data_IF_968008145072
#
_entry.id   IF_968008145072
#
_cell.length_a   1.000
_cell.length_b   1.000
_cell.length_c   1.000
_cell.angle_alpha   90.00
_cell.angle_beta   90.00
_cell.angle_gamma   90.00
#
_symmetry.space_group_name_H-M   'P 1'
#
loop_
_entity.id
_entity.type
_entity.pdbx_description
1 polymer ?
#
# COMPACT_ATOMS: atom_id res chain seq x y z
N UNK A 1 -3.21 -30.51 56.74
CA UNK A 1 -3.14 -29.23 56.22
C UNK A 1 -2.09 -28.85 55.34
N UNK A 2 -3.04 -28.80 53.93
CA UNK A 2 -2.26 -28.27 53.01
C UNK A 2 -2.04 -26.83 52.66
N UNK A 3 -1.31 -26.12 52.65
CA UNK A 3 -0.44 -24.29 52.26
C UNK A 3 -0.15 -25.03 50.55
N UNK A 4 -1.69 -24.72 49.58
CA UNK A 4 -1.19 -24.26 48.22
C UNK A 4 -0.56 -23.64 48.07
N UNK A 5 0.69 -23.05 47.42
CA UNK A 5 1.32 -22.42 46.32
C UNK A 5 0.97 -22.37 45.07
N UNK A 6 -0.36 -22.20 45.24
CA UNK A 6 -0.39 -21.45 43.53
C UNK A 6 -0.18 -20.22 42.88
N UNK A 7 1.25 -20.73 42.14
CA UNK A 7 2.26 -19.88 41.75
C UNK A 7 2.34 -20.69 40.59
N UNK A 8 1.13 -20.68 39.59
CA UNK A 8 1.28 -20.97 38.02
C UNK A 8 0.62 -19.90 37.40
N UNK A 9 1.15 -18.50 37.59
CA UNK A 9 0.91 -17.65 36.59
C UNK A 9 1.25 -18.48 35.35
N UNK A 10 0.86 -19.25 34.43
CA UNK A 10 0.90 -19.33 33.27
C UNK A 10 0.36 -18.49 32.34
N UNK A 11 1.48 -17.68 32.41
CA UNK A 11 1.33 -16.41 31.37
C UNK A 11 1.79 -17.23 29.86
N UNK A 12 0.45 -17.80 29.10
CA UNK A 12 0.28 -18.84 28.55
C UNK A 12 0.15 -17.85 27.28
N UNK A 13 1.07 -16.66 26.98
CA UNK A 13 1.36 -15.64 25.91
C UNK A 13 2.18 -16.24 25.11
N UNK A 14 2.49 -17.05 25.11
CA UNK A 14 3.72 -18.01 24.02
C UNK A 14 2.26 -17.85 22.86
N UNK A 15 1.39 -16.73 22.52
CA UNK A 15 0.89 -16.52 21.24
C UNK A 15 1.88 -17.09 20.45
N UNK A 16 1.87 -17.91 19.63
CA UNK A 16 3.26 -18.35 18.47
C UNK A 16 2.37 -17.26 17.81
N UNK A 17 3.05 -16.31 17.35
CA UNK A 17 3.14 -14.87 16.76
C UNK A 17 2.85 -15.13 15.56
N UNK A 18 3.34 -16.16 14.68
CA UNK A 18 3.05 -16.69 13.29
C UNK A 18 2.31 -18.21 13.33
N UNK A 19 1.53 -18.72 13.27
CA UNK A 19 1.11 -19.95 13.23
C UNK A 19 1.14 -20.52 12.00
N UNK A 20 3.09 -21.27 12.23
CA UNK A 20 3.47 -21.76 11.11
C UNK A 20 3.20 -23.02 10.88
N UNK A 21 1.99 -23.85 11.18
CA UNK A 21 1.74 -25.15 11.06
C UNK A 21 0.30 -25.01 10.41
N UNK A 22 -0.36 -23.64 10.30
CA UNK A 22 -1.71 -23.60 9.44
C UNK A 22 -1.14 -23.51 7.66
N UNK A 23 -2.07 -23.20 7.51
CA UNK A 23 -2.24 -23.12 6.02
C UNK A 23 -2.51 -21.22 5.72
N UNK A 24 -3.28 -20.72 6.88
CA UNK A 24 -3.35 -19.65 6.94
C UNK A 24 -1.74 -18.91 6.76
N UNK A 25 -0.70 -19.44 7.55
CA UNK A 25 0.32 -18.55 7.48
C UNK A 25 1.42 -18.28 5.60
N UNK A 26 0.84 -19.50 4.74
CA UNK A 26 0.89 -19.26 3.59
C UNK A 26 0.14 -18.13 2.73
N UNK A 27 -1.02 -18.10 3.33
CA UNK A 27 -1.96 -17.18 2.74
C UNK A 27 -1.26 -15.92 3.08
N UNK A 28 -1.38 -15.34 4.41
CA UNK A 28 -0.80 -14.32 4.62
C UNK A 28 0.80 -13.55 4.02
N UNK A 29 1.64 -15.05 3.90
CA UNK A 29 2.88 -14.83 3.31
C UNK A 29 2.81 -14.12 1.79
N UNK A 30 1.54 -15.12 1.03
CA UNK A 30 1.00 -14.61 -0.50
C UNK A 30 0.75 -13.52 -0.67
N UNK A 31 0.02 -12.76 -0.07
CA UNK A 31 -0.58 -11.60 0.40
C UNK A 31 0.44 -10.79 0.21
N UNK A 32 0.95 -10.82 0.82
CA UNK A 32 2.19 -9.85 1.57
C UNK A 32 3.11 -9.77 0.11
N UNK A 33 3.58 -10.69 -0.82
CA UNK A 33 4.14 -11.00 -1.72
C UNK A 33 3.39 -10.21 -2.85
N UNK A 34 2.25 -10.62 -2.93
CA UNK A 34 1.31 -9.35 -3.88
C UNK A 34 1.46 -8.41 -3.87
N UNK A 35 1.05 -7.74 -2.26
CA UNK A 35 1.34 -6.11 -2.38
C UNK A 35 2.36 -5.96 -2.64
N UNK A 36 3.52 -6.38 -2.29
CA UNK A 36 4.84 -6.30 -2.32
C UNK A 36 4.97 -5.64 -4.28
N UNK A 37 4.68 -7.04 -5.60
CA UNK A 37 4.77 -6.36 -6.23
C UNK A 37 3.70 -5.28 -7.13
N UNK A 38 2.74 -5.52 -6.36
CA UNK A 38 1.84 -4.23 -6.46
C UNK A 38 2.36 -3.12 -6.62
N UNK A 39 2.89 -2.77 -5.60
CA UNK A 39 3.40 -1.13 -4.96
C UNK A 39 4.96 -0.91 -6.06
N UNK A 40 5.44 -2.38 -5.96
CA UNK A 40 6.84 -2.01 -6.99
C UNK A 40 6.00 -1.42 -8.43
N UNK A 41 5.12 -2.05 -9.11
CA UNK A 41 4.29 -1.50 -9.95
C UNK A 41 3.96 -0.03 -9.58
N UNK A 42 3.44 0.40 -8.52
CA UNK A 42 2.41 1.61 -8.28
C UNK A 42 3.63 2.59 -8.24
N UNK A 43 4.74 2.40 -7.57
CA UNK A 43 5.75 3.75 -7.41
C UNK A 43 6.18 4.02 -8.53
N UNK A 44 6.99 3.29 -9.44
CA UNK A 44 7.39 4.21 -10.63
C UNK A 44 5.92 4.98 -11.48
N UNK A 45 4.88 4.01 -11.92
CA UNK A 45 3.09 5.00 -12.23
C UNK A 45 3.63 6.14 -11.68
N UNK A 46 3.52 6.54 -10.27
CA UNK A 46 2.80 7.87 -9.81
C UNK A 46 4.26 8.81 -9.75
N UNK A 47 4.99 7.95 -9.48
CA UNK A 47 6.64 9.22 -10.06
C UNK A 47 6.65 9.50 -11.09
N UNK A 48 6.36 8.77 -12.17
CA UNK A 48 6.41 8.87 -13.40
C UNK A 48 5.70 10.20 -13.73
N UNK A 49 3.83 9.90 -13.33
CA UNK A 49 2.99 10.58 -13.25
C UNK A 49 2.81 11.94 -12.67
N UNK A 50 3.63 12.32 -11.52
CA UNK A 50 4.31 13.43 -10.58
C UNK A 50 5.02 14.41 -12.07
N UNK A 51 6.19 13.79 -12.40
CA UNK A 51 6.63 14.32 -12.95
C UNK A 51 6.61 14.78 -14.09
N UNK A 52 5.14 14.31 -14.89
CA UNK A 52 4.60 14.99 -16.21
C UNK A 52 4.12 15.84 -15.62
N UNK A 53 3.15 16.13 -14.53
CA UNK A 53 2.45 16.89 -13.91
C UNK A 53 3.51 18.03 -13.57
N UNK A 54 3.93 18.01 -12.84
CA UNK A 54 5.36 18.97 -12.78
C UNK A 54 6.12 20.00 -13.97
N UNK A 55 6.61 19.24 -15.17
CA UNK A 55 7.01 19.46 -16.45
C UNK A 55 6.02 20.54 -16.94
N UNK A 56 4.21 20.67 -16.19
CA UNK A 56 3.55 21.08 -16.88
C UNK A 56 2.89 20.56 -18.46
N UNK A 57 3.57 19.08 -18.39
CA UNK A 57 2.91 19.24 -19.75
C UNK A 57 1.54 19.03 -20.11
N UNK A 58 0.32 19.28 -18.71
CA UNK A 58 -0.67 18.96 -18.70
C UNK A 58 -1.37 20.88 -18.21
N UNK A 59 -2.19 21.30 -18.98
CA UNK A 59 -3.06 22.91 -18.90
C UNK A 59 -3.72 22.60 -18.04
N UNK A 60 -4.24 21.89 -17.22
CA UNK A 60 -5.47 21.75 -16.37
C UNK A 60 -5.20 20.88 -15.15
N UNK A 61 -4.14 20.95 -15.14
CA UNK A 61 -3.01 19.98 -13.88
C UNK A 61 -4.30 20.64 -12.21
N UNK A 62 -5.23 20.50 -11.89
CA UNK A 62 -5.82 21.22 -10.55
C UNK A 62 -4.89 20.42 -9.50
N UNK A 63 -5.07 19.27 -8.89
CA UNK A 63 -4.43 18.49 -7.64
C UNK A 63 -3.53 17.60 -8.37
N UNK A 64 -3.66 17.07 -9.67
CA UNK A 64 -2.95 16.05 -10.13
C UNK A 64 -1.86 15.45 -9.32
N UNK A 65 -0.65 16.27 -10.14
CA UNK A 65 0.21 16.57 -8.90
C UNK A 65 0.74 16.01 -7.70
N UNK A 66 -0.08 16.08 -6.56
CA UNK A 66 -0.23 16.30 -5.31
C UNK A 66 -0.75 15.28 -5.38
N UNK A 67 -2.41 14.66 -5.81
CA UNK A 67 -2.33 13.16 -5.10
C UNK A 67 -1.66 12.28 -6.00
N UNK A 68 -1.13 12.26 -7.26
CA UNK A 68 0.59 11.50 -7.23
C UNK A 68 1.15 11.68 -6.68
N UNK A 69 1.23 12.74 -5.95
CA UNK A 69 2.99 12.69 -4.93
C UNK A 69 2.30 11.94 -3.53
N UNK A 70 0.77 11.73 -3.57
CA UNK A 70 -0.26 11.24 -1.83
C UNK A 70 0.23 9.68 -2.30
N UNK A 71 0.11 9.03 -3.65
CA UNK A 71 -0.33 7.72 -3.86
C UNK A 71 1.22 7.53 -3.78
N UNK A 72 1.97 8.11 -4.60
CA UNK A 72 3.57 7.79 -4.20
C UNK A 72 4.11 7.51 -2.82
N UNK A 73 3.34 7.70 -2.51
CA UNK A 73 4.05 8.20 -0.50
C UNK A 73 3.42 6.76 -0.08
N UNK A 74 2.04 6.24 -0.26
CA UNK A 74 1.14 5.49 0.66
C UNK A 74 1.68 4.21 -0.36
N UNK A 75 1.92 3.74 -1.47
CA UNK A 75 2.46 3.06 -2.26
C UNK A 75 3.85 2.92 -1.23
N UNK A 76 4.54 3.64 -1.25
CA UNK A 76 5.87 3.56 -1.11
C UNK A 76 6.04 2.87 0.77
N UNK A 77 4.82 3.32 1.30
CA UNK A 77 5.20 3.10 2.93
C UNK A 77 4.47 1.35 2.60
N UNK A 78 3.07 0.92 2.11
CA UNK A 78 3.27 -0.12 2.00
C UNK A 78 4.27 -1.29 1.23
N UNK A 79 4.74 -0.79 0.25
CA UNK A 79 6.34 -1.54 -0.07
C UNK A 79 7.20 -1.82 1.03
N UNK A 80 7.77 -0.36 1.95
CA UNK A 80 8.69 -0.83 3.04
C UNK A 80 8.01 -1.36 3.81
N UNK A 81 6.84 -1.34 4.73
CA UNK A 81 6.05 -2.00 5.80
C UNK A 81 6.17 -3.56 5.13
N UNK A 82 5.32 -4.11 3.77
CA UNK A 82 5.41 -5.52 3.79
C UNK A 82 7.11 -5.87 3.81
N UNK A 83 7.69 -5.48 3.11
CA UNK A 83 9.48 -5.75 3.59
C UNK A 83 9.95 -5.85 4.91
N UNK A 84 9.62 -4.34 5.20
CA UNK A 84 10.36 -5.08 7.05
C UNK A 84 9.54 -6.01 7.61
N UNK A 85 8.22 -6.82 7.48
CA UNK A 85 6.94 -7.73 7.91
C UNK A 85 7.95 -8.93 7.10
N UNK A 86 8.57 -9.36 5.78
CA UNK A 86 8.87 -10.42 5.65
C UNK A 86 10.50 -10.68 6.04
N UNK A 87 11.52 -9.50 6.51
CA UNK A 87 12.79 -9.40 7.21
C UNK A 87 12.29 -10.01 8.30
N UNK A 88 11.22 -9.58 8.71
CA UNK A 88 11.38 -10.11 10.56
C UNK A 88 10.71 -11.28 10.27
N UNK A 89 9.87 -12.07 9.69
CA UNK A 89 9.43 -13.01 9.85
C UNK A 89 10.80 -14.49 9.01
N UNK A 90 11.48 -13.69 8.46
CA UNK A 90 12.83 -14.77 7.96
C UNK A 90 13.66 -14.64 8.65
N UNK A 91 13.68 -13.92 9.35
CA UNK A 91 14.44 -13.44 11.15
C UNK A 91 14.26 -13.98 11.84
N UNK A 92 13.05 -15.29 11.67
CA UNK A 92 12.10 -15.91 12.74
C UNK A 92 11.98 -14.85 14.12
N UNK A 93 11.70 -13.54 13.97
CA UNK A 93 11.59 -12.84 14.98
C UNK A 93 10.18 -12.78 15.15
N UNK A 94 9.51 -12.95 16.58
CA UNK A 94 8.19 -13.20 16.87
C UNK A 94 7.80 -11.78 17.12
N UNK A 95 6.44 -10.87 15.80
CA UNK A 95 6.12 -10.06 15.88
C UNK A 95 4.51 -9.95 16.38
N UNK A 96 4.30 -9.31 17.18
CA UNK A 96 2.96 -9.25 18.20
C UNK A 96 1.90 -9.17 17.49
N UNK A 97 0.87 -9.51 17.16
CA UNK A 97 -0.34 -9.87 16.16
C UNK A 97 -1.04 -8.71 16.14
N UNK A 98 -1.28 -7.29 17.14
CA UNK A 98 -1.81 -6.86 17.14
C UNK A 98 -0.84 -4.98 16.52
N UNK A 99 0.29 -5.64 16.21
CA UNK A 99 1.40 -4.29 15.63
C UNK A 99 0.96 -4.87 14.31
N UNK A 100 0.71 -6.07 13.66
CA UNK A 100 0.99 -6.26 11.91
C UNK A 100 -0.62 -5.86 12.02
N UNK A 101 -1.73 -5.91 12.86
CA UNK A 101 -2.95 -5.53 12.15
C UNK A 101 -3.09 -4.36 12.27
N UNK A 102 -2.00 -3.18 13.32
CA UNK A 102 -2.43 -1.65 13.72
C UNK A 102 -1.67 -0.67 12.08
N UNK A 103 -0.79 -1.33 11.77
CA UNK A 103 0.54 -1.19 10.47
C UNK A 103 -0.71 -1.61 8.88
N UNK A 104 -1.16 -2.65 9.09
CA UNK A 104 -1.65 -2.81 8.05
C UNK A 104 -3.20 -2.03 7.94
N UNK A 105 -4.06 -1.89 9.15
CA UNK A 105 -4.92 -0.70 8.82
C UNK A 105 -4.72 0.54 8.43
N UNK A 106 -3.13 1.23 9.36
CA UNK A 106 -3.16 2.50 8.49
C UNK A 106 -2.59 2.13 6.84
N UNK A 107 -1.93 1.47 6.41
CA UNK A 107 -1.91 1.42 4.84
C UNK A 107 -2.68 1.29 4.09
N UNK A 108 -3.62 0.56 4.46
CA UNK A 108 -5.28 0.58 3.79
C UNK A 108 -5.81 1.45 3.89
N UNK A 109 -6.15 2.26 5.06
CA UNK A 109 -6.71 3.32 4.89
C UNK A 109 -6.15 4.55 4.22
N UNK A 110 -5.00 5.07 4.37
CA UNK A 110 -4.11 5.70 3.67
C UNK A 110 -4.09 5.33 2.13
N UNK A 111 -4.04 4.25 1.73
CA UNK A 111 -4.11 4.15 0.02
C UNK A 111 -5.63 4.19 -0.30
N UNK A 112 -6.36 4.01 0.54
CA UNK A 112 -7.89 3.71 0.07
C UNK A 112 -7.91 5.28 0.03
N UNK A 113 -7.91 6.08 0.53
CA UNK A 113 -8.25 7.88 0.82
C UNK A 113 -7.29 7.78 -0.46
N UNK A 114 -6.18 8.00 -0.58
CA UNK A 114 -5.36 8.65 -1.48
C UNK A 114 -5.65 8.04 -2.60
N UNK A 115 -6.60 7.06 -3.54
CA UNK A 115 -6.60 6.45 -4.48
C UNK A 115 -8.39 6.60 -4.72
N UNK A 116 -9.20 6.88 -3.48
CA UNK A 116 -10.89 7.37 -3.76
C UNK A 116 -10.53 8.78 -4.75
N UNK A 117 -9.52 10.03 -3.48
CA UNK A 117 -9.63 11.02 -3.91
C UNK A 117 -8.74 11.28 -5.45
N UNK A 118 -7.68 10.28 -6.11
CA UNK A 118 -7.08 10.45 -7.13
C UNK A 118 -8.06 9.92 -8.30
N UNK A 119 -9.05 8.68 -7.52
CA UNK A 119 -10.47 8.22 -8.95
C UNK A 119 -11.36 9.02 -8.94
N UNK A 120 -11.39 10.21 -8.11
CA UNK A 120 -12.34 11.10 -8.53
C UNK A 120 -12.16 12.26 -9.02
N UNK A 121 -10.60 12.58 -9.06
CA UNK A 121 -10.54 13.58 -10.07
C UNK A 121 -10.04 13.03 -11.47
N UNK A 122 -9.70 11.91 -11.64
CA UNK A 122 -9.68 11.48 -12.49
C UNK A 122 -10.97 11.54 -13.89
N UNK A 123 -11.87 11.36 -12.95
CA UNK A 123 -13.41 11.33 -13.28
C UNK A 123 -13.76 12.36 -14.31
N UNK A 124 -13.06 13.90 -13.92
CA UNK A 124 -13.41 14.79 -14.66
C UNK A 124 -12.90 14.64 -15.55
N UNK A 125 -11.49 14.39 -16.04
CA UNK A 125 -10.58 13.84 -17.11
C UNK A 125 -10.85 12.98 -17.68
N UNK A 126 -11.94 11.59 -17.48
CA UNK A 126 -12.76 10.83 -18.59
C UNK A 126 -13.43 11.37 -19.24
N UNK A 127 -14.17 12.46 -18.81
CA UNK A 127 -15.15 13.12 -19.55
C UNK A 127 -15.22 14.20 -20.40
N UNK A 128 -13.71 14.86 -20.47
CA UNK A 128 -12.99 15.88 -21.25
C UNK A 128 -11.76 15.54 -22.25
N UNK A 129 -10.98 14.80 -21.23
CA UNK A 129 -9.33 14.75 -21.21
C UNK A 129 -8.64 15.37 -20.60
N UNK A 130 -7.21 15.41 -20.51
CA UNK A 130 -6.62 16.43 -20.26
C UNK A 130 -6.13 17.47 -21.17
N UNK A 131 -6.18 19.15 -20.75
CA UNK A 131 -6.16 19.65 -21.60
C UNK A 131 -4.63 19.51 -21.27
N UNK A 132 -4.06 20.10 -23.46
CA UNK A 132 -2.70 19.70 -23.47
C UNK A 132 -2.50 21.13 -24.21
N UNK A 133 -0.63 21.72 -23.23
CA UNK A 133 -0.24 22.58 -24.11
C UNK A 133 0.73 22.10 -25.09
N UNK A 134 0.82 21.02 -25.24
CA UNK A 134 1.81 20.67 -26.50
C UNK A 134 1.55 19.35 -27.32
N UNK A 135 2.19 18.83 -28.26
CA UNK A 135 2.03 17.48 -28.84
C UNK A 135 2.67 16.25 -28.18
N UNK A 136 2.26 16.13 -26.36
CA UNK A 136 2.63 15.28 -25.71
C UNK A 136 1.87 14.13 -25.26
N UNK A 137 2.12 12.98 -24.72
CA UNK A 137 1.01 12.01 -25.30
C UNK A 137 0.26 11.82 -23.67
N UNK A 138 -1.06 12.60 -23.41
CA UNK A 138 -2.00 13.29 -22.70
C UNK A 138 -2.73 11.80 -22.01
N UNK A 139 -2.78 10.70 -23.21
CA UNK A 139 -3.39 9.80 -23.28
C UNK A 139 -3.07 8.68 -22.45
N UNK A 140 -1.21 8.73 -22.44
CA UNK A 140 -0.60 7.70 -21.29
C UNK A 140 -0.21 8.47 -20.30
N UNK A 141 0.14 9.33 -19.96
CA UNK A 141 -0.52 9.92 -19.01
C UNK A 141 -1.87 9.39 -18.11
N UNK A 142 -2.69 9.92 -18.63
CA UNK A 142 -3.93 9.05 -17.64
C UNK A 142 -3.88 7.48 -18.01
N UNK A 143 -3.29 6.57 -19.09
CA UNK A 143 -3.53 4.97 -18.65
C UNK A 143 -2.57 5.10 -18.33
N UNK A 144 -1.42 5.79 -17.33
CA UNK A 144 -0.23 5.29 -16.52
C UNK A 144 -1.09 5.46 -14.92
N UNK A 145 -1.89 6.63 -14.46
CA UNK A 145 -2.64 7.00 -13.32
C UNK A 145 -3.46 5.89 -13.61
N UNK A 146 -4.20 5.46 -14.22
CA UNK A 146 -5.06 4.42 -13.92
C UNK A 146 -4.82 2.49 -13.62
N UNK A 147 -3.71 2.49 -14.55
CA UNK A 147 -2.97 1.82 -14.08
C UNK A 147 -2.55 1.64 -12.39
N UNK A 148 -1.74 2.74 -12.19
CA UNK A 148 -1.20 2.79 -10.88
C UNK A 148 -2.29 3.11 -9.62
N UNK A 149 -3.54 3.49 -10.28
CA UNK A 149 -4.59 2.86 -9.33
C UNK A 149 -5.04 1.87 -9.28
N UNK A 150 -5.27 1.18 -10.25
CA UNK A 150 -5.61 0.01 -10.11
C UNK A 150 -4.83 -1.28 -9.50
N UNK A 151 -3.55 -1.16 -10.12
CA UNK A 151 -2.50 -1.89 -9.10
C UNK A 151 -2.39 -1.81 -7.57
N UNK A 152 -2.93 -0.54 -6.67
CA UNK A 152 -2.77 -0.08 -5.26
C UNK A 152 -4.06 -0.93 -4.84
N UNK A 153 -5.42 -0.54 -5.57
CA UNK A 153 -6.28 -1.38 -5.28
C UNK A 153 -6.01 -2.65 -5.30
N UNK A 154 -4.99 -3.52 -6.05
CA UNK A 154 -5.24 -5.09 -6.03
C UNK A 154 -3.96 -5.31 -4.67
N UNK A 155 -3.18 -4.16 -4.11
CA UNK A 155 -2.15 -4.06 -3.50
C UNK A 155 -2.54 -4.35 -2.07
N UNK A 156 -3.75 -3.84 -1.39
CA UNK A 156 -4.55 -3.44 -0.12
C UNK A 156 -5.34 -5.32 0.05
#
# INVERSE_FOLDING_TARGET
MPTACNDQTSTSWCLEAVPRGSRKWLSLLSLRLGTILCNIIAVPCFAWAMEQHYKGIVATDGLGQTWAGMNLGTSAYGLIWSTIFLIVVLCNCAVHPGVIIAFDFIAFCAQLITVCFHLYELTFYHLGGYGSYGSFDVDKLYGIECLGCSVVLLAM
#
